data_IF_021346610306
#
_entry.id   IF_021346610306
#
_cell.length_a   1.000
_cell.length_b   1.000
_cell.length_c   1.000
_cell.angle_alpha   90.00
_cell.angle_beta   90.00
_cell.angle_gamma   90.00
#
_symmetry.space_group_name_H-M   'P 1'
#
loop_
_entity.id
_entity.type
_entity.pdbx_description
1 polymer ?
#
# COMPACT_ATOMS: atom_id res chain seq x y z
N UNK A 1 -38.06 -9.86 -7.86
CA UNK A 1 -36.95 -9.53 -9.30
C UNK A 1 -35.32 -9.94 -8.64
N UNK A 2 -35.26 -11.27 -9.04
CA UNK A 2 -33.66 -12.18 -8.83
C UNK A 2 -33.23 -10.96 -9.85
N UNK A 3 -32.01 -10.49 -9.28
CA UNK A 3 -30.91 -9.65 -9.88
C UNK A 3 -29.98 -10.53 -10.50
N UNK A 4 -30.73 -10.74 -12.59
CA UNK A 4 -29.77 -11.60 -13.46
C UNK A 4 -28.05 -11.60 -13.29
N UNK A 5 -27.48 -11.44 -12.22
CA UNK A 5 -25.83 -11.27 -12.44
C UNK A 5 -25.47 -11.85 -13.03
N UNK A 6 -25.65 -13.20 -13.85
CA UNK A 6 -24.96 -13.59 -15.19
C UNK A 6 -25.66 -12.56 -16.87
N UNK A 7 -26.34 -11.90 -15.89
CA UNK A 7 -26.31 -10.93 -17.18
C UNK A 7 -24.48 -10.51 -17.86
N UNK A 8 -24.33 -10.13 -18.91
CA UNK A 8 -23.05 -9.75 -19.81
C UNK A 8 -22.91 -8.16 -19.47
N UNK A 9 -24.54 -7.87 -20.03
CA UNK A 9 -24.32 -6.59 -19.88
C UNK A 9 -24.86 -5.87 -18.49
N UNK A 10 -24.66 -6.48 -17.25
CA UNK A 10 -24.72 -6.21 -15.98
C UNK A 10 -23.68 -4.72 -15.59
N UNK A 11 -23.94 -3.48 -15.17
CA UNK A 11 -22.54 -2.28 -15.13
C UNK A 11 -22.41 -2.54 -14.11
N UNK A 12 -22.87 -3.59 -12.99
CA UNK A 12 -22.48 -3.49 -11.63
C UNK A 12 -20.86 -4.58 -11.58
N UNK A 13 -20.96 -5.34 -12.48
CA UNK A 13 -19.66 -6.31 -12.71
C UNK A 13 -18.80 -5.37 -13.52
N UNK A 14 -19.04 -4.59 -14.79
CA UNK A 14 -17.89 -3.47 -14.85
C UNK A 14 -17.67 -2.14 -14.17
N UNK A 15 -18.35 -2.53 -13.27
CA UNK A 15 -17.86 -0.96 -11.94
C UNK A 15 -17.05 -2.49 -10.92
N UNK A 16 -16.91 -3.07 -11.07
CA UNK A 16 -16.34 -4.17 -9.81
C UNK A 16 -14.37 -4.29 -10.77
N UNK A 17 -15.24 -4.60 -11.85
CA UNK A 17 -13.55 -5.29 -12.58
C UNK A 17 -13.00 -3.77 -12.63
N UNK A 18 -13.52 -2.54 -13.21
CA UNK A 18 -12.53 -1.56 -13.43
C UNK A 18 -11.91 -1.00 -11.88
N UNK A 19 -12.86 -1.15 -10.99
CA UNK A 19 -12.17 -0.37 -9.66
C UNK A 19 -10.96 -1.75 -9.01
N UNK A 20 -11.29 -2.64 -9.02
CA UNK A 20 -10.43 -3.75 -8.99
C UNK A 20 -8.83 -2.89 -9.74
N UNK A 21 -8.93 -3.13 -11.00
CA UNK A 21 -7.68 -2.70 -11.70
C UNK A 21 -7.11 -1.22 -11.39
N UNK A 22 -7.92 -0.29 -11.16
CA UNK A 22 -7.80 0.78 -10.64
C UNK A 22 -7.03 1.16 -9.12
N UNK A 23 -7.90 0.63 -8.51
CA UNK A 23 -7.37 0.54 -6.93
C UNK A 23 -5.96 -0.14 -7.21
N UNK A 24 -5.78 -1.27 -7.59
CA UNK A 24 -4.72 -1.92 -7.75
C UNK A 24 -3.63 -0.79 -8.51
N UNK A 25 -3.91 -0.48 -9.63
CA UNK A 25 -2.74 0.97 -10.23
C UNK A 25 -2.70 1.87 -9.21
N UNK A 26 -3.50 2.54 -8.64
CA UNK A 26 -3.61 3.64 -7.45
C UNK A 26 -2.41 3.17 -6.33
N UNK A 27 -2.53 2.01 -5.98
CA UNK A 27 -1.53 1.26 -4.99
C UNK A 27 -0.25 1.26 -5.20
N UNK A 28 -0.07 0.26 -6.78
CA UNK A 28 1.79 0.34 -7.50
C UNK A 28 1.89 2.09 -7.37
N UNK A 29 1.49 3.18 -8.12
CA UNK A 29 2.05 4.34 -8.24
C UNK A 29 2.03 5.19 -6.79
N UNK A 30 1.29 5.17 -5.55
CA UNK A 30 1.53 5.14 -4.66
C UNK A 30 2.66 5.17 -3.77
N UNK A 31 2.87 3.77 -3.96
CA UNK A 31 4.34 3.01 -3.76
C UNK A 31 5.50 3.86 -4.51
N UNK A 32 5.81 3.90 -5.81
CA UNK A 32 6.54 4.71 -5.97
C UNK A 32 6.61 6.13 -5.90
N UNK A 33 5.74 6.92 -5.49
CA UNK A 33 5.56 7.77 -4.89
C UNK A 33 6.17 8.16 -3.37
N UNK A 34 5.77 7.03 -2.55
CA UNK A 34 6.47 6.79 -1.28
C UNK A 34 8.00 6.45 -1.19
N UNK A 35 8.49 5.39 -2.34
CA UNK A 35 9.93 5.43 -2.75
C UNK A 35 10.70 6.93 -2.76
N UNK A 36 10.21 7.71 -3.86
CA UNK A 36 10.41 8.58 -3.99
C UNK A 36 11.03 9.62 -3.46
N UNK A 37 9.86 9.47 -2.09
CA UNK A 37 9.69 10.65 -1.10
C UNK A 37 10.79 10.21 -0.13
N UNK A 38 11.00 9.11 0.03
CA UNK A 38 12.07 8.36 1.30
C UNK A 38 13.59 8.69 0.20
N UNK A 39 13.60 8.49 -0.94
CA UNK A 39 14.39 8.91 -1.39
C UNK A 39 15.29 10.43 -1.22
N UNK A 40 14.49 11.23 -1.47
CA UNK A 40 14.87 12.59 -1.13
C UNK A 40 14.56 12.97 0.48
N UNK A 41 14.04 12.11 0.69
CA UNK A 41 13.96 12.66 2.38
C UNK A 41 15.52 12.39 3.38
N UNK A 42 16.16 10.94 2.57
CA UNK A 42 17.89 10.73 2.59
C UNK A 42 19.07 11.69 2.24
N UNK A 43 18.25 12.15 0.78
CA UNK A 43 19.38 13.26 0.36
C UNK A 43 19.39 14.94 0.80
N UNK A 44 18.14 15.26 0.92
CA UNK A 44 17.19 16.56 1.59
C UNK A 44 17.06 16.58 2.89
N UNK A 45 17.87 15.76 3.79
CA UNK A 45 17.11 16.06 5.06
C UNK A 45 16.51 16.95 5.95
N UNK A 46 17.06 18.08 5.44
CA UNK A 46 16.10 19.47 5.79
C UNK A 46 14.93 20.14 4.83
N UNK A 47 14.53 19.40 4.03
CA UNK A 47 13.46 19.85 2.80
C UNK A 47 12.22 18.67 3.51
N UNK A 48 11.30 19.30 3.80
CA UNK A 48 10.10 18.37 4.18
C UNK A 48 9.33 18.72 3.36
N UNK A 49 8.95 17.92 2.47
CA UNK A 49 7.75 17.21 1.74
C UNK A 49 6.32 18.15 2.17
N UNK A 50 6.29 19.39 1.28
CA UNK A 50 4.90 20.32 1.84
C UNK A 50 3.72 19.44 1.89
N UNK A 51 2.57 19.46 2.44
CA UNK A 51 1.11 18.64 2.13
C UNK A 51 0.25 19.33 1.03
N UNK A 52 0.33 20.28 0.40
CA UNK A 52 0.30 20.36 -0.50
C UNK A 52 1.06 19.37 -1.96
N UNK A 53 2.05 19.59 -1.47
CA UNK A 53 2.61 18.74 -2.86
C UNK A 53 2.77 17.38 -2.58
N UNK A 54 2.66 16.63 -0.99
CA UNK A 54 1.78 15.43 -1.31
C UNK A 54 0.47 15.26 -1.68
N UNK A 55 -0.45 15.80 -1.17
CA UNK A 55 -1.71 15.64 -2.26
C UNK A 55 -1.54 15.63 -3.56
N UNK A 56 -0.89 16.84 -4.33
CA UNK A 56 -0.87 16.58 -5.54
C UNK A 56 -0.02 15.66 -5.79
N UNK A 57 1.06 15.00 -5.79
CA UNK A 57 1.94 13.48 -6.20
C UNK A 57 0.74 12.28 -5.83
N UNK A 58 -0.34 12.34 -4.65
CA UNK A 58 -1.07 11.12 -4.69
C UNK A 58 -2.17 11.41 -5.72
N UNK A 59 -2.52 13.02 -6.03
CA UNK A 59 -3.69 12.97 -6.85
C UNK A 59 -3.13 12.62 -8.35
N UNK A 60 -1.72 13.03 -8.84
CA UNK A 60 -1.02 12.02 -9.80
C UNK A 60 -1.14 10.68 -9.92
N UNK A 61 -1.03 10.28 -8.83
CA UNK A 61 -1.06 8.79 -8.78
C UNK A 61 -2.14 8.13 -9.38
N UNK A 62 -2.85 8.67 -8.92
CA UNK A 62 -4.50 8.36 -9.27
C UNK A 62 -4.83 8.48 -10.46
N UNK A 63 -4.76 9.73 -10.67
CA UNK A 63 -4.91 10.30 -11.99
C UNK A 63 -3.94 9.23 -13.39
N UNK A 64 -3.54 8.77 -13.17
CA UNK A 64 -2.02 8.01 -13.77
C UNK A 64 -2.83 6.71 -14.00
N UNK A 65 -3.08 6.37 -12.77
CA UNK A 65 -3.78 4.80 -13.08
C UNK A 65 -4.87 4.53 -13.83
N UNK A 66 -5.75 5.79 -13.82
CA UNK A 66 -7.38 5.60 -14.21
C UNK A 66 -7.34 5.16 -16.07
N UNK A 67 -6.49 6.28 -16.47
CA UNK A 67 -6.55 5.52 -18.30
C UNK A 67 -5.95 4.21 -18.50
N UNK A 68 -4.98 3.69 -17.38
CA UNK A 68 -4.72 2.32 -17.51
C UNK A 68 -5.41 1.42 -17.25
N UNK A 69 -6.51 1.54 -16.40
CA UNK A 69 -7.71 0.88 -16.37
C UNK A 69 -9.25 1.05 -17.09
N UNK A 70 -8.76 1.93 -17.87
CA UNK A 70 -10.55 2.37 -18.62
C UNK A 70 -10.52 1.10 -19.67
N UNK A 71 -9.16 0.59 -20.42
CA UNK A 71 -9.75 -0.63 -21.52
C UNK A 71 -10.74 -1.44 -20.89
N UNK A 72 -10.65 -1.76 -19.68
CA UNK A 72 -11.43 -3.19 -18.85
C UNK A 72 -12.81 -2.90 -18.97
N UNK A 73 -13.23 -1.48 -18.72
CA UNK A 73 -14.77 -0.68 -18.71
C UNK A 73 -15.35 -1.56 -20.35
N UNK A 74 -14.50 -1.51 -21.00
CA UNK A 74 -15.41 -1.67 -22.39
C UNK A 74 -15.17 -3.22 -22.65
N UNK A 75 -14.55 -4.03 -22.04
CA UNK A 75 -14.46 -5.03 -22.03
C UNK A 75 -14.61 -6.31 -21.08
N UNK A 76 -14.78 -5.82 -19.95
CA UNK A 76 -15.26 -6.48 -18.76
C UNK A 76 -16.75 -6.90 -18.72
N UNK A 77 -17.18 -8.43 -18.64
CA UNK A 77 -18.46 -9.42 -18.54
C UNK A 77 -18.48 -10.36 -17.59
N UNK A 78 -19.52 -10.68 -17.47
CA UNK A 78 -20.22 -11.82 -16.64
C UNK A 78 -19.99 -12.49 -17.80
N UNK A 79 -19.73 -14.34 -16.77
CA UNK A 79 -19.94 -15.42 -17.94
C UNK A 79 -20.09 -16.32 -16.61
N UNK A 80 -21.60 -16.36 -16.40
CA UNK A 80 -22.17 -17.46 -15.35
C UNK A 80 -21.93 -16.29 -14.10
N UNK A 81 -21.46 -16.95 -13.03
CA UNK A 81 -21.13 -16.27 -11.40
C UNK A 81 -19.74 -15.66 -11.92
N UNK A 82 -18.66 -15.76 -12.97
CA UNK A 82 -17.53 -15.27 -12.65
C UNK A 82 -17.05 -13.90 -13.20
N UNK A 83 -16.40 -13.15 -12.85
CA UNK A 83 -16.58 -11.76 -13.47
C UNK A 83 -14.87 -12.09 -14.63
N UNK A 84 -15.15 -11.89 -15.77
CA UNK A 84 -14.22 -11.79 -16.75
C UNK A 84 -13.43 -10.79 -17.55
N UNK A 85 -12.38 -10.41 -17.69
CA UNK A 85 -11.69 -8.82 -18.58
C UNK A 85 -12.36 -9.18 -20.29
N UNK A 86 -12.40 -10.33 -20.72
CA UNK A 86 -12.66 -10.99 -21.94
C UNK A 86 -13.61 -11.86 -22.34
N UNK A 87 -14.25 -11.90 -23.63
CA UNK A 87 -15.14 -13.31 -23.87
C UNK A 87 -14.14 -13.59 -25.26
N UNK A 88 -13.49 -13.16 -25.99
CA UNK A 88 -12.77 -13.33 -26.85
C UNK A 88 -11.73 -12.37 -27.04
N UNK A 89 -10.73 -13.68 -27.65
CA UNK A 89 -9.23 -13.31 -28.21
C UNK A 89 -9.29 -12.46 -28.84
N UNK A 90 -8.50 -11.60 -29.14
CA UNK A 90 -8.44 -10.65 -30.20
C UNK A 90 -7.02 -9.92 -29.84
N UNK A 91 -6.76 -9.05 -30.81
CA UNK A 91 -5.40 -8.32 -30.69
C UNK A 91 -5.52 -6.80 -29.50
N UNK A 92 -6.56 -6.87 -29.06
CA UNK A 92 -7.40 -6.37 -28.15
C UNK A 92 -6.39 -6.57 -26.36
N UNK A 93 -6.97 -7.88 -26.52
CA UNK A 93 -6.59 -8.27 -25.11
C UNK A 93 -4.71 -8.63 -25.09
N UNK A 94 -4.14 -9.00 -26.51
CA UNK A 94 -2.82 -9.22 -25.78
C UNK A 94 -2.18 -7.37 -26.13
N UNK A 95 -2.53 -6.15 -26.38
CA UNK A 95 -2.16 -5.09 -26.23
C UNK A 95 -2.79 -4.80 -24.65
N UNK A 96 -3.82 -5.09 -23.96
CA UNK A 96 -4.35 -4.73 -23.02
C UNK A 96 -3.92 -5.11 -22.02
N UNK A 97 -3.43 -6.45 -21.57
CA UNK A 97 -2.87 -7.55 -20.42
C UNK A 97 -1.14 -6.94 -20.52
N UNK A 98 -0.52 -6.77 -22.17
CA UNK A 98 0.54 -6.38 -22.18
C UNK A 98 0.98 -4.93 -21.40
N UNK A 99 -0.14 -3.69 -21.56
CA UNK A 99 -0.10 -2.37 -21.23
C UNK A 99 -0.08 -2.67 -19.33
N UNK A 100 -0.66 -3.78 -18.80
CA UNK A 100 -1.09 -3.69 -17.50
C UNK A 100 0.56 -4.31 -16.95
N UNK A 101 0.75 -5.17 -17.70
CA UNK A 101 2.06 -5.84 -17.52
C UNK A 101 3.19 -4.53 -17.30
N UNK A 102 3.75 -4.13 -18.51
CA UNK A 102 4.18 -3.49 -18.31
C UNK A 102 4.23 -2.26 -17.64
N UNK A 103 3.24 -1.54 -17.47
CA UNK A 103 3.33 -0.08 -16.75
C UNK A 103 2.71 -0.37 -14.73
N UNK A 104 2.35 -1.84 -14.75
CA UNK A 104 1.83 -1.90 -13.42
C UNK A 104 2.83 -2.92 -12.50
N UNK A 105 3.80 -3.53 -13.50
CA UNK A 105 4.60 -4.27 -12.99
C UNK A 105 5.70 -3.84 -12.95
N UNK A 106 6.58 -3.76 -14.74
CA UNK A 106 7.62 -4.10 -15.07
C UNK A 106 8.54 -2.61 -14.62
N UNK A 107 7.56 -1.52 -15.06
CA UNK A 107 8.21 0.11 -14.87
C UNK A 107 8.24 0.21 -13.35
N UNK A 108 7.26 0.27 -12.71
CA UNK A 108 7.24 0.28 -10.99
C UNK A 108 8.11 -0.59 -10.48
N UNK A 109 8.48 -1.47 -10.57
CA UNK A 109 9.50 -2.18 -10.27
C UNK A 109 11.00 -2.54 -10.54
N UNK A 110 11.31 -1.60 -11.45
CA UNK A 110 12.25 -1.01 -11.89
C UNK A 110 12.64 0.24 -11.19
N UNK A 111 11.61 1.26 -11.32
CA UNK A 111 11.70 2.32 -10.81
C UNK A 111 12.45 1.82 -9.12
N UNK A 112 11.97 1.38 -8.49
CA UNK A 112 11.59 0.80 -7.03
C UNK A 112 13.12 0.51 -6.90
N UNK A 113 13.36 -1.20 -7.62
CA UNK A 113 14.61 -1.60 -7.29
C UNK A 113 16.17 -0.51 -7.77
N UNK A 114 15.64 0.35 -8.73
CA UNK A 114 16.69 1.42 -8.89
C UNK A 114 16.70 2.34 -7.48
N UNK A 115 15.77 2.71 -7.45
CA UNK A 115 15.36 4.11 -5.91
C UNK A 115 16.35 3.78 -4.74
N UNK A 116 15.70 2.43 -4.55
CA UNK A 116 16.29 1.70 -3.18
C UNK A 116 17.84 0.98 -3.19
N UNK A 117 18.16 0.94 -4.61
CA UNK A 117 19.60 0.47 -5.02
C UNK A 117 20.63 2.15 -4.48
N UNK A 118 20.31 3.32 -4.91
CA UNK A 118 20.73 4.31 -4.50
C UNK A 118 20.65 5.00 -3.05
N UNK A 119 19.11 4.24 -2.34
CA UNK A 119 19.09 5.06 -0.86
C UNK A 119 20.08 4.18 -0.14
N UNK A 120 20.29 2.25 -0.72
CA UNK A 120 21.13 1.98 0.15
C UNK A 120 22.67 1.94 -0.19
N UNK A 121 23.15 2.36 -1.72
CA UNK A 121 24.49 3.22 -1.31
C UNK A 121 24.64 4.63 -0.93
N UNK A 122 24.13 5.53 -0.98
CA UNK A 122 24.10 6.51 -0.21
C UNK A 122 24.46 6.12 1.36
N UNK A 123 23.49 5.42 1.51
CA UNK A 123 22.91 4.91 3.26
C UNK A 123 24.92 4.05 4.01
N UNK A 124 25.53 3.55 2.67
CA UNK A 124 26.66 2.73 2.75
C UNK A 124 27.69 4.11 2.82
N UNK A 125 27.77 4.88 1.93
CA UNK A 125 28.68 5.91 1.68
C UNK A 125 28.70 7.16 3.56
N UNK A 126 27.36 7.31 3.67
CA UNK A 126 27.39 8.43 5.09
C UNK A 126 28.09 7.38 5.89
N UNK A 127 28.05 5.98 6.07
CA UNK A 127 28.56 5.72 7.08
C UNK A 127 30.29 5.38 6.92
N UNK A 128 30.50 5.60 5.79
CA UNK A 128 31.94 5.34 5.62
C UNK A 128 32.63 6.72 5.26
N UNK A 129 31.76 8.27 5.25
CA UNK A 129 33.01 9.40 5.73
C UNK A 129 32.62 9.94 7.07
N UNK A 130 32.29 8.83 7.96
CA UNK A 130 31.92 9.07 9.02
C UNK A 130 31.31 10.53 10.36
N UNK A 131 29.97 10.56 9.09
CA UNK A 131 29.63 11.71 9.32
C UNK A 131 28.27 12.02 10.31
N UNK A 132 28.70 12.13 11.32
CA UNK A 132 27.88 12.43 13.11
C UNK A 132 26.70 12.86 13.20
N UNK A 133 25.60 12.34 12.29
CA UNK A 133 24.13 12.10 13.11
C UNK A 133 23.98 11.39 13.97
N UNK A 134 23.42 11.69 15.25
CA UNK A 134 22.81 11.22 16.19
C UNK A 134 22.06 10.18 16.05
N UNK A 135 22.83 8.82 16.65
CA UNK A 135 22.52 7.64 16.15
C UNK A 135 21.05 6.97 16.35
N UNK A 136 20.30 7.67 17.35
CA UNK A 136 18.78 7.88 17.39
C UNK A 136 17.96 7.75 15.94
N UNK A 137 18.56 9.13 15.53
CA UNK A 137 17.78 9.83 14.50
C UNK A 137 18.16 8.79 13.06
N UNK A 138 19.01 8.35 13.03
CA UNK A 138 19.84 7.40 12.01
C UNK A 138 19.15 5.97 12.16
N UNK A 139 18.74 5.69 13.09
CA UNK A 139 18.32 4.42 12.96
C UNK A 139 16.74 4.71 12.84
N UNK A 140 16.11 5.54 13.36
CA UNK A 140 14.62 6.00 12.80
C UNK A 140 14.08 6.02 11.16
N UNK A 141 14.99 6.45 10.87
CA UNK A 141 15.32 6.99 8.77
C UNK A 141 15.63 5.67 8.62
N UNK A 142 16.42 4.68 8.78
CA UNK A 142 16.49 3.50 8.28
C UNK A 142 15.71 2.53 8.73
N UNK A 143 14.66 2.73 9.77
CA UNK A 143 13.42 1.75 9.66
C UNK A 143 12.33 2.06 9.04
N UNK A 144 12.12 3.11 8.49
CA UNK A 144 10.94 3.60 7.82
C UNK A 144 11.47 2.94 6.06
N UNK A 145 13.20 3.30 5.63
CA UNK A 145 13.27 2.84 4.57
C UNK A 145 13.30 1.61 4.18
N UNK A 146 13.44 0.58 5.60
CA UNK A 146 13.19 -1.23 5.13
C UNK A 146 11.88 -1.31 5.23
N UNK A 147 11.31 -0.57 6.03
CA UNK A 147 9.80 -1.12 6.09
C UNK A 147 9.27 -0.76 4.70
N UNK A 148 9.73 0.54 3.91
CA UNK A 148 8.73 0.73 2.81
C UNK A 148 9.66 -0.26 1.75
N UNK A 149 10.89 -0.75 1.87
CA UNK A 149 11.60 -2.33 0.84
C UNK A 149 10.94 -3.10 1.40
N UNK A 150 10.19 -3.70 2.50
CA UNK A 150 9.36 -4.93 2.78
C UNK A 150 8.14 -4.78 2.46
N UNK A 151 7.57 -3.67 2.36
CA UNK A 151 6.06 -3.72 1.94
C UNK A 151 6.25 -3.82 1.02
N UNK A 152 7.13 -3.05 -0.38
CA UNK A 152 7.01 -2.92 -1.66
C UNK A 152 7.24 -4.45 -2.17
N UNK A 153 8.69 -4.90 -1.59
CA UNK A 153 8.89 -6.50 -1.51
C UNK A 153 7.88 -7.67 -1.84
N UNK A 154 7.16 -7.68 -0.72
CA UNK A 154 5.73 -8.63 -0.43
C UNK A 154 4.83 -8.27 -1.31
N UNK A 155 4.55 -6.61 -2.06
CA UNK A 155 3.58 -6.36 -3.09
C UNK A 155 3.58 -7.14 -4.46
N UNK A 156 5.06 -6.68 -5.29
CA UNK A 156 5.46 -7.50 -6.27
C UNK A 156 5.48 -8.82 -5.95
N UNK A 157 6.01 -9.46 -5.08
CA UNK A 157 5.41 -11.27 -4.71
C UNK A 157 4.33 -11.93 -4.77
N UNK A 158 3.01 -11.01 -3.97
CA UNK A 158 1.88 -10.73 -4.20
C UNK A 158 1.27 -10.78 -5.12
N UNK A 159 1.71 -10.00 -5.85
CA UNK A 159 1.14 -9.41 -7.27
C UNK A 159 1.57 -10.16 -8.51
N UNK A 160 2.98 -11.12 -8.45
CA UNK A 160 3.17 -11.80 -9.31
C UNK A 160 2.55 -13.15 -10.30
N UNK A 161 1.87 -13.64 -9.44
CA UNK A 161 0.93 -14.73 -9.82
C UNK A 161 -0.06 -14.46 -10.48
N UNK A 162 -0.78 -12.73 -10.21
CA UNK A 162 -1.56 -12.26 -11.25
C UNK A 162 -1.04 -11.83 -12.35
N UNK A 163 -0.01 -10.85 -12.74
CA UNK A 163 0.79 -10.33 -13.69
C UNK A 163 1.53 -11.76 -14.45
N UNK A 164 1.42 -12.97 -13.68
CA UNK A 164 2.00 -13.93 -15.03
C UNK A 164 0.48 -14.56 -15.91
N UNK A 165 -0.72 -14.72 -14.89
CA UNK A 165 -1.48 -14.87 -15.94
C UNK A 165 -2.19 -14.17 -16.58
N UNK A 166 -2.00 -13.06 -16.20
CA UNK A 166 -1.97 -11.50 -17.86
C UNK A 166 -1.01 -12.20 -18.99
N UNK A 167 0.22 -12.38 -18.42
CA UNK A 167 0.80 -12.61 -20.05
C UNK A 167 0.36 -14.09 -20.21
N UNK A 168 -0.26 -15.43 -19.52
CA UNK A 168 -0.58 -16.27 -19.93
C UNK A 168 -1.78 -16.25 -21.18
N UNK A 169 -2.97 -15.27 -20.43
CA UNK A 169 -3.96 -15.13 -20.97
C UNK A 169 -3.55 -14.21 -22.27
N UNK A 170 -2.43 -12.91 -22.43
CA UNK A 170 -2.18 -12.73 -23.50
C UNK A 170 -1.72 -13.68 -24.95
N UNK A 171 -0.55 -14.44 -24.58
CA UNK A 171 -0.23 -15.36 -25.54
C UNK A 171 -0.84 -16.33 -25.93
N UNK A 172 -1.36 -17.51 -24.75
CA UNK A 172 -2.45 -18.64 -24.81
C UNK A 172 -4.10 -18.30 -25.24
N UNK A 173 -4.38 -17.13 -25.55
CA UNK A 173 -5.29 -16.68 -25.95
C UNK A 173 -6.72 -17.56 -24.98
N UNK A 174 -6.11 -18.30 -24.20
CA UNK A 174 -7.52 -18.83 -22.86
C UNK A 174 -7.40 -18.19 -21.39
N UNK A 175 -9.04 -17.90 -21.82
CA UNK A 175 -9.05 -16.92 -20.49
C UNK A 175 -8.87 -17.89 -19.28
N UNK A 176 -8.98 -17.37 -17.81
CA UNK A 176 -9.03 -17.69 -16.61
C UNK A 176 -10.35 -18.90 -16.65
N UNK A 177 -11.08 -18.99 -16.64
CA UNK A 177 -11.95 -19.71 -16.83
C UNK A 177 -12.20 -21.23 -17.62
N UNK A 178 -11.38 -21.04 -18.94
CA UNK A 178 -11.34 -22.26 -19.56
C UNK A 178 -10.12 -22.95 -18.57
N UNK A 179 -9.15 -22.20 -18.37
CA UNK A 179 -8.04 -22.84 -17.55
C UNK A 179 -8.27 -23.65 -16.31
N UNK A 180 -9.70 -23.16 -15.32
CA UNK A 180 -9.78 -24.28 -14.37
C UNK A 180 -10.50 -25.14 -14.98
N UNK A 181 -11.11 -25.45 -16.22
CA UNK A 181 -11.62 -27.16 -16.54
C UNK A 181 -10.52 -28.02 -17.37
N UNK A 182 -9.26 -27.34 -18.16
CA UNK A 182 -8.50 -27.89 -18.92
C UNK A 182 -7.49 -28.30 -18.03
N UNK A 183 -7.47 -29.34 -17.41
CA UNK A 183 -6.14 -30.32 -16.77
C UNK A 183 -5.00 -30.56 -17.62
N UNK A 184 -4.69 -30.24 -18.86
CA UNK A 184 -3.70 -30.75 -19.16
C UNK A 184 -2.38 -29.26 -18.80
N UNK A 185 -3.02 -28.67 -18.12
CA UNK A 185 -1.76 -27.15 -17.83
C UNK A 185 -1.64 -27.27 -16.52
N UNK A 186 -1.51 -28.38 -15.34
CA UNK A 186 -1.60 -28.30 -13.91
C UNK A 186 -0.62 -26.82 -13.59
N UNK A 187 -0.01 -26.46 -14.36
CA UNK A 187 1.24 -25.22 -13.69
C UNK A 187 0.04 -23.94 -13.74
N UNK A 188 0.06 -23.92 -15.01
CA UNK A 188 -0.94 -22.77 -15.34
C UNK A 188 -2.42 -22.44 -14.38
N UNK A 189 -2.61 -23.45 -14.07
CA UNK A 189 -3.87 -23.70 -13.20
C UNK A 189 -3.61 -22.99 -11.90
N UNK A 190 -2.50 -23.78 -11.11
CA UNK A 190 -1.85 -23.23 -9.68
C UNK A 190 -1.62 -22.06 -9.63
N UNK A 191 -1.18 -21.19 -10.83
CA UNK A 191 -0.54 -19.76 -10.91
C UNK A 191 -1.87 -18.84 -10.98
N UNK A 192 -3.19 -19.36 -11.98
CA UNK A 192 -4.42 -18.39 -12.28
C UNK A 192 -5.25 -18.74 -10.60
N UNK A 193 -4.86 -20.09 -9.74
CA UNK A 193 -5.65 -19.95 -8.22
C UNK A 193 -4.73 -19.19 -7.77
N UNK A 194 -3.49 -19.20 -7.55
CA UNK A 194 -2.86 -18.08 -6.96
C UNK A 194 -2.51 -16.82 -6.89
N UNK A 195 -3.14 -16.63 -7.93
CA UNK A 195 -3.29 -15.17 -8.83
C UNK A 195 -4.81 -14.15 -7.78
N UNK A 196 -5.99 -15.31 -7.58
CA UNK A 196 -7.08 -14.61 -6.55
C UNK A 196 -7.01 -14.86 -5.43
N UNK A 197 -6.03 -15.71 -4.65
CA UNK A 197 -6.05 -15.63 -3.33
C UNK A 197 -5.03 -14.48 -2.94
N UNK A 198 -3.62 -14.02 -3.43
CA UNK A 198 -2.75 -13.31 -3.33
C UNK A 198 -2.98 -11.93 -3.88
N UNK A 199 -3.94 -11.45 -4.49
CA UNK A 199 -3.48 -10.36 -5.07
C UNK A 199 -4.94 -9.37 -3.92
N UNK A 200 -5.43 -10.03 -3.33
CA UNK A 200 -6.39 -9.12 -2.47
C UNK A 200 -5.71 -9.12 -1.05
N UNK A 201 -4.60 -10.30 -0.93
CA UNK A 201 -3.66 -9.98 0.06
C UNK A 201 -2.64 -8.47 0.14
N UNK A 202 -2.20 -8.60 -0.83
CA UNK A 202 -1.78 -6.76 -1.32
C UNK A 202 -2.48 -5.93 -0.36
N UNK A 203 -3.65 -5.73 -0.32
CA UNK A 203 -4.38 -4.79 0.48
C UNK A 203 -4.26 -4.93 1.71
N UNK A 204 -4.03 -6.36 2.45
CA UNK A 204 -4.54 -6.59 3.55
C UNK A 204 -3.26 -6.52 4.56
N UNK A 205 -1.79 -6.68 3.77
CA UNK A 205 -0.88 -6.68 4.73
C UNK A 205 -0.75 -5.31 4.99
N UNK A 206 -0.86 -4.55 4.21
CA UNK A 206 -0.35 -2.82 4.28
C UNK A 206 -0.40 -2.78 6.15
N UNK A 207 -1.21 -2.31 6.55
CA UNK A 207 -1.78 -2.43 8.12
C UNK A 207 -0.81 -2.88 9.15
N UNK A 208 -0.82 -4.26 8.26
CA UNK A 208 0.14 -5.16 9.49
C UNK A 208 1.44 -4.69 9.45
N UNK A 209 2.74 -4.21 8.62
CA UNK A 209 3.22 -4.02 8.70
C UNK A 209 3.40 -2.44 9.07
N UNK A 210 2.56 -1.46 8.58
CA UNK A 210 2.49 -0.31 9.47
C UNK A 210 2.45 -0.57 11.08
N UNK A 211 1.80 -1.33 11.89
CA UNK A 211 1.12 -2.03 12.92
C UNK A 211 2.92 -2.23 13.51
N UNK A 212 3.66 -2.85 12.70
CA UNK A 212 4.77 -3.93 13.48
C UNK A 212 6.05 -3.01 13.52
N UNK A 213 6.07 -1.37 12.60
CA UNK A 213 7.27 -1.06 11.85
C UNK A 213 6.74 0.90 12.41
N UNK A 214 5.77 1.04 12.69
CA UNK A 214 5.32 2.31 13.22
C UNK A 214 4.75 2.04 14.28
N UNK A 215 5.71 3.02 15.13
CA UNK A 215 4.74 3.16 16.49
C UNK A 215 4.06 4.28 17.02
N UNK A 216 4.17 5.42 15.94
CA UNK A 216 2.72 6.03 16.09
C UNK A 216 1.67 5.77 15.96
N UNK A 217 1.46 4.82 14.84
CA UNK A 217 0.52 4.20 14.27
C UNK A 217 -0.01 3.22 15.17
N UNK A 218 0.75 2.12 15.58
CA UNK A 218 0.72 1.14 16.25
C UNK A 218 -0.11 1.67 17.59
N UNK A 219 0.19 3.28 18.05
CA UNK A 219 -0.72 3.79 19.15
C UNK A 219 -2.03 3.89 19.10
N UNK A 220 -2.28 3.87 17.80
CA UNK A 220 -3.55 4.21 16.92
C UNK A 220 -4.25 3.38 17.05
N UNK A 221 -3.96 2.25 16.94
CA UNK A 221 -4.86 0.60 16.51
C UNK A 221 -4.53 -0.08 17.94
N UNK A 222 -4.02 0.46 18.84
CA UNK A 222 -3.71 -0.91 20.14
C UNK A 222 -3.59 0.71 21.42
N UNK A 223 -4.63 1.40 21.82
CA UNK A 223 -4.89 2.49 22.54
C UNK A 223 -4.74 1.17 24.43
N UNK A 224 -5.42 0.46 24.08
CA UNK A 224 -5.46 -0.36 25.49
C UNK A 224 -4.18 -1.03 26.22
N UNK A 225 -3.40 -1.83 25.23
CA UNK A 225 -2.34 -2.57 25.12
C UNK A 225 -0.79 -1.20 25.76
N UNK A 226 -1.23 0.01 25.64
CA UNK A 226 0.03 0.43 26.36
C UNK A 226 -0.76 1.48 26.97
N UNK A 227 -1.81 1.67 27.63
CA UNK A 227 -2.42 2.49 29.00
C UNK A 227 -1.99 1.18 30.17
N UNK A 228 -2.40 0.10 29.81
CA UNK A 228 -1.32 -0.80 30.87
C UNK A 228 -0.14 -1.03 30.90
N UNK A 229 0.74 -1.01 30.35
CA UNK A 229 2.05 -0.48 30.10
C UNK A 229 2.75 0.54 31.04
N UNK A 230 1.98 1.86 30.65
CA UNK A 230 1.87 3.25 31.37
C UNK A 230 1.15 3.04 32.93
N UNK A 231 0.25 2.31 33.09
CA UNK A 231 0.26 1.73 34.80
C UNK A 231 0.91 0.93 35.37
N UNK A 232 1.69 -0.12 34.79
CA UNK A 232 2.45 -1.07 35.53
C UNK A 232 4.07 -0.34 35.45
N UNK A 233 4.51 0.72 34.92
CA UNK A 233 5.30 1.59 35.19
C UNK A 233 5.22 2.34 36.26
N UNK A 234 3.85 3.13 36.71
CA UNK A 234 3.79 3.81 37.51
C UNK A 234 3.40 3.10 38.87
N UNK A 235 2.74 1.96 38.55
CA UNK A 235 2.84 0.85 39.88
C UNK A 235 4.18 0.55 40.45
N UNK A 236 5.05 0.42 39.45
CA UNK A 236 6.30 -0.24 40.16
C UNK A 236 7.53 0.97 40.53
N UNK A 237 7.02 2.65 40.44
CA UNK A 237 7.82 3.22 40.97
C UNK A 237 6.97 4.35 41.97
N UNK A 238 7.52 3.99 43.35
CA UNK A 238 7.34 5.11 44.24
C UNK A 238 8.44 3.85 45.65
N UNK A 239 8.87 4.51 46.94
CA UNK A 239 9.86 6.01 46.19
C UNK A 239 11.16 5.95 46.59
N UNK A 240 11.81 6.96 45.71
CA UNK A 240 13.32 7.57 46.68
C UNK A 240 13.53 8.71 45.57
N UNK A 241 13.64 9.84 46.30
CA UNK A 241 14.62 10.98 45.38
C UNK A 241 13.98 12.23 45.06
N UNK A 242 14.25 13.12 45.22
CA UNK A 242 13.61 14.78 45.07
C UNK A 242 13.65 14.91 43.73
N UNK A 243 14.16 14.70 42.74
CA UNK A 243 14.68 15.13 41.55
C UNK A 243 13.56 15.13 40.24
N UNK A 244 12.21 14.44 40.84
CA UNK A 244 10.94 14.16 39.92
C UNK A 244 9.97 15.45 39.43
N UNK A 245 9.97 16.37 40.38
CA UNK A 245 9.01 17.10 40.46
C UNK A 245 8.82 18.34 39.20
N UNK A 246 9.38 18.18 38.11
CA UNK A 246 9.90 19.29 36.91
C UNK A 246 9.61 18.20 36.04
N UNK A 247 9.59 17.02 35.76
CA UNK A 247 9.27 16.10 35.41
C UNK A 247 8.19 15.43 34.61
N UNK A 248 6.99 15.55 36.40
CA UNK A 248 5.55 15.55 36.17
C UNK A 248 4.69 16.47 35.57
N UNK A 249 5.25 17.68 36.19
CA UNK A 249 4.38 18.98 35.30
C UNK A 249 4.82 18.87 33.80
N UNK A 250 5.66 18.82 33.12
CA UNK A 250 5.62 18.21 31.63
C UNK A 250 5.33 17.46 31.09
N UNK A 251 4.87 16.21 31.81
CA UNK A 251 4.13 15.82 31.23
C UNK A 251 2.57 15.64 31.59
N UNK A 252 2.41 15.88 32.06
CA UNK A 252 0.39 16.78 32.78
C UNK A 252 0.29 17.60 31.99
N UNK A 253 1.24 18.62 31.44
CA UNK A 253 0.83 19.92 30.29
C UNK A 253 0.70 19.17 29.25
N UNK A 254 2.09 17.83 29.05
CA UNK A 254 1.25 17.13 27.32
C UNK A 254 0.96 16.48 26.92
N UNK A 255 0.11 15.64 28.39
CA UNK A 255 -1.75 15.37 28.60
C UNK A 255 -2.43 16.38 28.51
N UNK A 256 -2.62 17.05 28.63
CA UNK A 256 -3.72 18.06 29.04
C UNK A 256 -3.70 18.71 27.50
N UNK A 257 -2.46 18.69 26.52
CA UNK A 257 -2.93 19.60 25.28
C UNK A 257 -2.77 18.40 24.36
N UNK A 258 -2.52 17.30 24.32
CA UNK A 258 -3.21 15.90 23.87
C UNK A 258 -4.56 15.59 23.86
N UNK A 259 -5.47 15.83 24.94
CA UNK A 259 -6.57 15.84 25.43
C UNK A 259 -7.57 17.01 24.82
N UNK A 260 -6.88 18.33 24.39
CA UNK A 260 -7.58 19.31 24.05
C UNK A 260 -7.37 18.96 22.67
N UNK A 261 -6.18 18.64 22.02
CA UNK A 261 -6.56 18.08 20.55
C UNK A 261 -7.02 17.44 19.86
N UNK A 262 -7.34 16.20 20.98
CA UNK A 262 -8.32 15.17 20.72
C UNK A 262 -10.20 15.55 20.47
N UNK A 263 -10.41 16.54 21.54
CA UNK A 263 -11.61 17.13 21.47
C UNK A 263 -11.77 18.21 20.42
N UNK A 264 -10.72 18.54 20.00
CA UNK A 264 -11.29 19.70 18.89
C UNK A 264 -11.13 18.87 17.74
N UNK A 265 -10.44 17.48 17.06
CA UNK A 265 -10.58 16.90 16.44
C UNK A 265 -12.06 16.18 16.37
N UNK A 266 -12.77 15.65 17.78
CA UNK A 266 -14.16 14.81 17.67
C UNK A 266 -14.59 16.36 17.61
N UNK A 267 -14.67 17.67 17.85
CA UNK A 267 -16.08 18.12 17.49
C UNK A 267 -15.24 18.75 15.68
N UNK A 268 -14.75 18.59 15.61
CA UNK A 268 -14.64 18.94 14.11
C UNK A 268 -14.80 18.00 13.19
N UNK A 269 -15.31 16.59 13.65
CA UNK A 269 -15.55 15.21 13.05
C UNK A 269 -17.29 15.20 12.94
N UNK A 270 -17.99 15.63 14.18
CA UNK A 270 -18.87 15.71 14.61
C UNK A 270 -19.93 16.94 13.65
N UNK A 271 -19.31 17.90 13.70
CA UNK A 271 -19.61 19.08 12.31
C UNK A 271 -19.84 18.59 11.20
N UNK A 272 -18.69 17.68 10.87
CA UNK A 272 -18.74 17.59 9.70
C UNK A 272 -20.25 16.06 9.19
N UNK A 273 -20.67 15.77 9.97
CA UNK A 273 -21.69 14.54 10.20
C UNK A 273 -23.16 15.25 10.00
N UNK A 274 -23.02 16.49 10.23
CA UNK A 274 -24.51 16.91 10.26
C UNK A 274 -24.62 18.14 9.42
N UNK A 275 -24.01 18.32 8.60
CA UNK A 275 -24.17 19.33 6.98
C UNK A 275 -23.94 18.96 5.84
#
# INVERSE_FOLDING_TARGET
>A
VLLDDSNPRNPRMRAIIILGYWSYGASVHTLIVISYERYNAILRPTAKLSRKKAKSLCGIAWLTSLPISIPFLVTGTAKGYQCTSYTHHTSWVLVSNLTLVVFQFIIPITVMITTYSLILRQLRFKVLSGRTECTKNKQLKRRTVYMVMLTTAIFFVCALPWTLSQLIEAFTGKFSFQFFIDTRFSAFQTIIRLSRILLPVTALYNPIIYCIFNEQIRKLFFPCCYWQRITAIQIYSSPTSHNRFNKVDNSLSALSAIKSEFNHTKSTLTAISIG
#
